data_IF_088993861165
#
_entry.id   IF_088993861165
#
_cell.length_a   1.000
_cell.length_b   1.000
_cell.length_c   1.000
_cell.angle_alpha   90.00
_cell.angle_beta   90.00
_cell.angle_gamma   90.00
#
_symmetry.space_group_name_H-M   'P 1'
#
loop_
_entity.id
_entity.type
_entity.pdbx_description
1 polymer ?
#
# COMPACT_ATOMS: atom_id res chain seq x y z
N UNK A 1 6.34 15.39 -2.50
CA UNK A 1 6.71 14.11 -3.52
C UNK A 1 6.10 13.29 -4.10
N UNK A 2 6.43 13.03 -5.64
CA UNK A 2 5.72 12.65 -6.82
C UNK A 2 5.53 11.32 -6.76
N UNK A 3 5.11 10.51 -6.08
CA UNK A 3 4.55 9.25 -5.76
C UNK A 3 3.14 9.35 -5.53
N UNK A 4 2.75 7.83 -6.25
CA UNK A 4 0.88 7.80 -6.25
C UNK A 4 0.78 6.13 -5.32
N UNK A 5 0.19 6.41 -4.76
CA UNK A 5 -0.15 4.70 -3.98
C UNK A 5 -1.47 4.07 -4.10
N UNK A 6 -1.70 3.39 -4.82
CA UNK A 6 -2.56 2.91 -5.82
C UNK A 6 -3.25 1.76 -4.51
N UNK A 7 -4.59 1.65 -3.53
CA UNK A 7 -4.86 1.02 -2.89
C UNK A 7 -6.40 0.43 -3.01
N UNK A 8 -7.02 -1.02 -3.78
CA UNK A 8 -7.65 -1.51 -3.85
C UNK A 8 -8.23 -1.93 -2.88
N UNK A 9 -9.69 -2.09 -2.75
CA UNK A 9 -9.95 -2.33 -1.10
C UNK A 9 -11.58 -3.21 -1.35
N UNK A 10 -11.81 -4.63 -0.79
CA UNK A 10 -12.91 -5.35 -1.42
C UNK A 10 -13.64 -5.33 -0.04
N UNK A 11 -15.14 -5.16 0.77
CA UNK A 11 -15.23 -5.83 1.90
C UNK A 11 -14.54 -5.35 3.09
N UNK A 12 -13.47 -4.34 3.50
CA UNK A 12 -12.78 -3.94 4.36
C UNK A 12 -12.46 -2.49 4.33
N UNK A 13 -13.54 -1.56 4.98
CA UNK A 13 -14.02 -0.32 4.69
C UNK A 13 -13.20 0.36 6.27
N UNK A 14 -13.61 -0.18 7.06
CA UNK A 14 -12.40 -0.17 8.57
C UNK A 14 -11.44 -0.25 8.15
N UNK A 15 -10.69 -1.13 7.76
CA UNK A 15 -9.35 -1.58 7.20
C UNK A 15 -8.38 -0.38 6.38
N UNK A 16 -9.59 -0.18 5.07
CA UNK A 16 -9.38 0.95 4.47
C UNK A 16 -9.06 2.52 5.06
N UNK A 17 -9.83 2.65 6.30
CA UNK A 17 -9.78 3.82 7.02
C UNK A 17 -8.60 4.11 7.60
N UNK A 18 -8.33 2.74 8.38
CA UNK A 18 -7.11 2.87 9.23
C UNK A 18 -5.62 3.17 8.12
N UNK A 19 -5.77 1.97 6.91
CA UNK A 19 -4.44 2.47 6.07
C UNK A 19 -4.72 3.96 5.62
N UNK A 20 -6.06 4.64 4.88
CA UNK A 20 -5.19 5.82 4.68
C UNK A 20 -4.92 6.82 6.11
N UNK A 21 -5.66 6.80 7.35
CA UNK A 21 -5.29 7.27 8.14
C UNK A 21 -3.78 7.53 8.75
N UNK A 22 -2.98 6.11 8.26
CA UNK A 22 -1.65 6.03 8.62
C UNK A 22 -0.80 6.40 7.64
N UNK A 23 -1.25 6.47 6.46
CA UNK A 23 -0.83 7.51 5.27
C UNK A 23 -1.13 9.11 5.68
N UNK A 24 -1.97 9.58 5.66
CA UNK A 24 -2.12 11.17 5.97
C UNK A 24 -1.09 11.53 7.58
N UNK A 25 -1.53 10.46 8.03
CA UNK A 25 -0.59 10.87 9.33
C UNK A 25 0.98 11.60 9.14
N UNK A 26 1.41 10.83 7.80
CA UNK A 26 2.91 11.00 7.67
C UNK A 26 2.91 12.06 6.13
N UNK A 27 1.96 11.38 5.23
CA UNK A 27 2.00 11.99 3.82
C UNK A 27 0.70 12.64 3.24
N UNK A 28 0.94 14.30 3.73
CA UNK A 28 -0.58 14.77 3.55
C UNK A 28 -0.95 14.88 2.14
N UNK A 29 0.12 15.59 1.44
CA UNK A 29 0.54 15.70 -0.30
C UNK A 29 0.48 14.97 -1.58
N UNK A 30 0.60 13.40 -0.88
CA UNK A 30 1.07 12.34 -1.91
C UNK A 30 -0.56 11.85 -2.31
N UNK A 31 -0.65 11.92 -3.65
CA UNK A 31 -1.84 10.89 -4.27
C UNK A 31 -1.76 9.74 -4.25
N UNK A 32 -3.25 9.55 -3.64
CA UNK A 32 -3.61 7.90 -3.44
C UNK A 32 -4.70 7.69 -4.50
N UNK A 33 -4.67 6.72 -4.86
CA UNK A 33 -5.69 6.31 -5.84
C UNK A 33 -6.29 4.83 -5.72
N UNK A 34 -7.47 5.14 -4.82
CA UNK A 34 -8.60 4.23 -3.59
C UNK A 34 -9.24 3.99 -4.66
N UNK A 35 -9.53 2.51 -4.88
CA UNK A 35 -10.13 1.87 -5.46
C UNK A 35 -10.84 1.31 -4.73
N UNK A 36 -12.69 0.70 -4.93
CA UNK A 36 -13.52 0.26 -4.36
C UNK A 36 -13.98 -0.71 -5.62
N UNK A 37 -13.56 -1.96 -4.98
CA UNK A 37 -13.87 -3.22 -6.24
C UNK A 37 -15.34 -3.44 -5.88
N UNK A 38 -16.03 -3.13 -5.85
CA UNK A 38 -18.16 -3.59 -5.98
C UNK A 38 -18.48 -4.05 -4.24
N UNK A 39 -17.02 -3.29 -3.11
CA UNK A 39 -17.70 -3.30 -1.46
C UNK A 39 -19.62 -3.43 -1.61
N UNK A 40 -20.21 -4.07 -0.58
CA UNK A 40 -21.09 -4.36 -0.06
C UNK A 40 -21.25 -4.02 1.46
N UNK A 41 -20.09 -3.01 2.40
CA UNK A 41 -20.01 -2.44 3.19
C UNK A 41 -19.99 -1.44 3.55
N UNK A 42 -20.56 -0.38 2.80
CA UNK A 42 -20.15 1.29 2.38
C UNK A 42 -19.37 1.62 2.18
N UNK A 43 -18.09 0.92 1.89
CA UNK A 43 -17.28 1.21 1.11
C UNK A 43 -16.98 2.78 0.32
N UNK A 44 -18.36 2.18 -0.91
CA UNK A 44 -18.19 3.61 -2.09
C UNK A 44 -18.85 4.57 -1.22
N UNK A 45 -19.96 4.46 -0.23
CA UNK A 45 -20.30 5.58 0.42
C UNK A 45 -19.33 6.66 1.61
N UNK A 46 -18.29 5.86 1.88
CA UNK A 46 -17.20 6.66 2.28
C UNK A 46 -16.69 7.48 1.19
N UNK A 47 -15.95 6.40 0.23
CA UNK A 47 -15.10 6.97 -0.47
C UNK A 47 -15.70 8.22 -1.22
N UNK A 48 -17.17 8.28 -1.81
CA UNK A 48 -17.74 9.41 -2.01
C UNK A 48 -17.94 11.03 -0.89
N UNK A 49 -18.03 10.68 0.20
CA UNK A 49 -18.02 11.87 1.20
C UNK A 49 -16.41 11.74 1.40
N UNK A 50 -15.07 11.46 1.12
CA UNK A 50 -14.08 11.76 1.41
C UNK A 50 -13.81 12.89 1.09
N UNK A 51 -13.33 13.69 1.53
CA UNK A 51 -12.90 15.48 1.37
C UNK A 51 -11.33 15.24 1.46
N UNK A 52 -10.76 14.74 0.18
CA UNK A 52 -9.37 14.85 -0.01
C UNK A 52 -8.86 15.04 -1.64
N UNK A 53 -8.55 16.09 -1.92
CA UNK A 53 -8.00 16.69 -2.95
C UNK A 53 -6.83 15.64 -4.03
N UNK A 54 -5.89 14.80 -2.82
CA UNK A 54 -4.90 14.18 -3.41
C UNK A 54 -5.31 12.55 -3.20
N UNK A 55 -6.63 12.55 -3.47
CA UNK A 55 -7.27 11.29 -3.48
C UNK A 55 -7.86 11.17 -4.85
N UNK A 56 -7.95 10.26 -5.82
CA UNK A 56 -8.48 9.73 -7.21
C UNK A 56 -9.39 8.44 -6.64
N UNK A 57 -10.95 8.61 -7.14
CA UNK A 57 -11.58 7.48 -6.34
C UNK A 57 -12.11 7.17 -7.79
N UNK A 58 -12.19 5.96 -7.38
CA UNK A 58 -12.55 4.92 -8.52
C UNK A 58 -13.48 3.49 -8.02
N UNK A 59 -14.90 4.18 -8.21
CA UNK A 59 -16.18 3.04 -7.58
C UNK A 59 -16.42 2.01 -8.41
N UNK A 60 -16.45 0.76 -8.52
CA UNK A 60 -16.39 -0.17 -9.46
C UNK A 60 -17.96 -0.71 -8.62
N UNK A 61 -19.08 -1.07 -10.27
CA UNK A 61 -20.37 -1.54 -9.67
C UNK A 61 -20.22 -3.19 -8.77
N UNK A 62 -19.10 -3.46 -9.79
CA UNK A 62 -18.61 -5.35 -9.94
C UNK A 62 -17.14 -5.25 -9.13
N UNK A 63 -16.75 -6.77 -8.86
CA UNK A 63 -15.90 -7.58 -8.35
C UNK A 63 -15.46 -7.88 -9.58
N UNK A 64 -13.79 -6.65 -9.64
CA UNK A 64 -13.13 -7.30 -11.02
C UNK A 64 -11.71 -7.93 -10.55
N UNK A 65 -11.15 -7.99 -9.16
CA UNK A 65 -10.35 -8.05 -8.77
C UNK A 65 -8.84 -7.52 -8.51
N UNK A 66 -8.16 -7.82 -7.78
CA UNK A 66 -6.88 -7.41 -7.75
C UNK A 66 -6.06 -6.80 -8.87
N UNK A 67 -5.95 -8.19 -9.39
CA UNK A 67 -5.18 -7.81 -10.95
C UNK A 67 -5.16 -6.77 -11.79
N UNK A 68 -6.74 -6.70 -11.91
CA UNK A 68 -7.27 -5.40 -12.74
C UNK A 68 -7.29 -4.62 -12.20
N UNK A 69 -7.64 -4.14 -11.49
CA UNK A 69 -7.53 -2.88 -10.33
C UNK A 69 -6.12 -2.26 -9.97
N UNK A 70 -5.07 -3.18 -9.75
CA UNK A 70 -3.59 -2.71 -10.01
C UNK A 70 -3.20 -1.87 -11.58
N UNK A 71 -3.33 -2.41 -12.96
CA UNK A 71 -3.33 -1.71 -13.84
C UNK A 71 -4.18 -0.38 -14.05
N UNK A 72 -5.70 -0.64 -13.72
CA UNK A 72 -6.46 0.67 -13.34
C UNK A 72 -5.75 1.40 -12.96
N UNK A 73 -5.50 1.16 -11.10
CA UNK A 73 -5.09 2.14 -10.65
C UNK A 73 -3.85 2.87 -11.17
N UNK A 74 -2.88 1.75 -11.45
CA UNK A 74 -1.47 2.81 -12.19
C UNK A 74 -1.79 3.53 -13.92
N UNK A 75 -2.54 3.49 -14.09
CA UNK A 75 -3.18 4.00 -15.73
C UNK A 75 -3.96 5.52 -14.92
N UNK A 76 -4.57 5.46 -13.72
CA UNK A 76 -5.80 6.75 -13.22
C UNK A 76 -3.79 7.53 -13.00
N UNK A 77 -3.31 6.73 -12.00
CA UNK A 77 -2.21 7.73 -11.24
C UNK A 77 -1.50 8.79 -12.11
N UNK A 78 -0.80 9.47 -11.77
CA UNK A 78 -0.84 11.28 -12.31
C UNK A 78 1.21 10.75 -12.53
N UNK A 79 1.43 10.13 -11.30
CA UNK A 79 3.15 10.67 -11.18
C UNK A 79 3.55 9.11 -11.57
N UNK A 80 5.24 9.80 -11.86
CA UNK A 80 5.97 8.55 -12.20
C UNK A 80 6.12 7.21 -11.36
N UNK A 81 6.16 7.50 -10.42
CA UNK A 81 6.94 5.72 -9.26
C UNK A 81 5.60 6.30 -8.84
N UNK A 82 5.00 5.01 -8.91
CA UNK A 82 3.74 4.08 -8.45
C UNK A 82 3.86 3.00 -7.12
N UNK A 83 3.24 2.97 -5.85
CA UNK A 83 2.94 2.08 -5.38
C UNK A 83 1.59 1.41 -5.13
N UNK A 84 1.87 -0.32 -5.13
CA UNK A 84 0.66 -0.75 -4.23
C UNK A 84 0.89 -1.20 -2.89
N UNK A 85 -0.74 -0.96 -2.78
CA UNK A 85 -0.74 -1.19 -0.79
C UNK A 85 -2.16 -1.66 -0.53
N UNK A 86 -2.09 -2.80 -0.03
CA UNK A 86 -3.67 -3.24 0.50
C UNK A 86 -3.94 -2.74 1.30
N UNK A 87 -5.61 -2.61 1.37
CA UNK A 87 -6.81 -1.97 2.27
C UNK A 87 -6.73 -1.97 3.48
N UNK A 88 -5.59 -3.24 4.39
CA UNK A 88 -5.68 -3.55 5.81
C UNK A 88 -4.44 -3.20 5.94
N UNK A 89 -3.63 -2.70 5.39
CA UNK A 89 -1.79 -2.11 5.58
C UNK A 89 -1.96 -0.76 6.27
N UNK A 90 -1.13 -1.14 7.63
CA UNK A 90 -0.80 0.06 8.23
C UNK A 90 0.79 0.53 7.74
N UNK A 91 1.11 1.99 7.69
CA UNK A 91 2.49 2.44 7.20
C UNK A 91 3.16 3.38 8.29
N UNK A 92 4.37 2.57 8.46
CA UNK A 92 5.10 3.43 9.78
C UNK A 92 5.72 5.04 9.03
N UNK A 93 6.39 5.48 10.08
CA UNK A 93 6.99 7.01 9.63
C UNK A 93 8.25 6.35 8.52
N UNK A 94 8.55 7.46 7.83
CA UNK A 94 9.88 7.62 6.93
C UNK A 94 9.65 5.60 5.40
N UNK A 95 8.28 5.75 5.51
CA UNK A 95 8.34 4.62 5.17
C UNK A 95 8.48 4.80 3.12
N UNK A 96 8.00 6.06 2.59
CA UNK A 96 8.42 6.25 1.50
C UNK A 96 9.73 6.97 1.27
N UNK A 97 10.36 7.66 1.62
CA UNK A 97 11.81 7.86 1.97
C UNK A 97 12.49 6.31 2.13
N UNK A 98 12.46 5.47 2.88
CA UNK A 98 13.22 4.92 2.93
C UNK A 98 13.01 3.41 2.04
N UNK A 99 11.80 3.84 1.40
CA UNK A 99 11.71 2.87 0.31
C UNK A 99 11.90 3.20 -1.31
N UNK A 100 12.18 4.52 -1.47
CA UNK A 100 12.62 5.39 -2.36
C UNK A 100 14.20 5.55 -2.40
N UNK A 101 15.03 4.96 -1.43
CA UNK A 101 16.34 4.71 -1.66
C UNK A 101 16.69 3.72 -2.47
N UNK A 102 16.26 2.72 -2.78
CA UNK A 102 16.91 1.80 -2.94
C UNK A 102 16.22 1.39 -4.31
N UNK A 103 14.99 2.58 -5.15
CA UNK A 103 14.38 2.29 -6.25
C UNK A 103 14.90 2.68 -7.26
N UNK A 104 15.15 1.96 -8.14
CA UNK A 104 15.65 2.52 -9.45
C UNK A 104 15.01 1.72 -10.75
N UNK A 105 15.25 1.83 -12.07
CA UNK A 105 14.89 1.80 -13.30
C UNK A 105 14.76 -0.05 -12.88
N UNK A 106 13.86 -0.95 -13.51
CA UNK A 106 14.11 -1.74 -13.44
C UNK A 106 13.76 -2.83 -12.01
N UNK A 107 13.99 -1.90 -11.19
CA UNK A 107 13.22 -2.34 -9.82
C UNK A 107 12.05 -2.56 -9.41
N UNK A 108 11.85 -3.36 -8.28
CA UNK A 108 10.65 -3.68 -8.10
C UNK A 108 11.12 -3.15 -6.12
N UNK A 109 10.85 -2.42 -5.16
CA UNK A 109 10.88 -2.51 -4.08
C UNK A 109 9.92 -2.51 -2.78
N UNK A 110 10.04 -3.27 -2.59
CA UNK A 110 9.13 -4.29 -1.09
C UNK A 110 9.55 -3.40 0.00
N UNK A 111 8.64 -3.04 1.02
CA UNK A 111 9.39 -3.03 2.41
C UNK A 111 8.56 -4.13 3.53
N UNK A 112 9.58 -3.99 4.46
CA UNK A 112 9.61 -5.21 5.35
C UNK A 112 8.02 -4.81 5.91
N UNK A 113 7.45 -6.44 6.10
CA UNK A 113 6.46 -6.49 6.85
C UNK A 113 6.50 -6.85 7.94
N UNK A 114 5.53 -6.28 8.61
CA UNK A 114 4.71 -6.55 10.38
C UNK A 114 3.99 -7.49 10.38
N UNK A 115 3.74 -8.51 10.51
CA UNK A 115 2.41 -9.65 10.10
C UNK A 115 2.47 -10.15 11.57
N UNK A 116 0.70 -10.25 11.95
CA UNK A 116 0.77 -10.65 13.25
C UNK A 116 1.07 -12.21 13.97
N UNK A 117 1.41 -12.99 14.67
CA UNK A 117 1.42 -14.00 15.46
C UNK A 117 0.65 -15.35 14.16
N UNK A 118 0.03 -15.18 13.45
CA UNK A 118 -0.78 -15.94 13.12
C UNK A 118 -0.35 -16.54 11.22
N UNK A 119 0.34 -15.66 11.02
CA UNK A 119 1.24 -15.86 10.30
C UNK A 119 2.95 -16.45 10.23
N UNK A 120 3.11 -17.08 9.58
CA UNK A 120 4.83 -18.04 9.58
C UNK A 120 6.04 -16.66 9.59
N UNK A 121 7.06 -16.91 10.32
CA UNK A 121 7.86 -16.43 9.83
C UNK A 121 8.68 -16.50 8.52
N UNK A 122 9.10 -15.51 7.48
CA UNK A 122 9.80 -15.40 6.48
C UNK A 122 11.26 -14.23 6.39
N UNK A 123 11.97 -14.30 5.52
CA UNK A 123 13.14 -13.18 5.25
C UNK A 123 12.36 -12.03 4.48
N UNK A 124 11.46 -11.65 4.41
CA UNK A 124 10.71 -10.18 4.06
C UNK A 124 9.94 -9.96 5.15
N UNK A 125 9.90 -10.42 6.42
CA UNK A 125 8.88 -9.86 7.45
C UNK A 125 9.30 -10.44 8.83
N UNK A 126 8.84 -9.87 9.42
CA UNK A 126 8.84 -9.84 11.01
C UNK A 126 7.59 -10.16 11.62
N UNK A 127 7.36 -11.01 12.93
CA UNK A 127 6.58 -11.21 13.25
C UNK A 127 6.37 -10.68 14.90
N UNK A 128 5.38 -10.21 15.09
CA UNK A 128 5.06 -9.30 16.10
C UNK A 128 3.43 -8.54 16.27
N UNK A 129 3.08 -8.54 17.25
CA UNK A 129 1.52 -8.62 17.47
C UNK A 129 1.44 -6.86 18.12
N UNK A 130 1.05 -6.43 16.77
CA UNK A 130 0.94 -4.30 17.02
C UNK A 130 -0.81 -4.60 16.77
N UNK A 131 -1.60 -5.48 16.84
CA UNK A 131 -3.06 -6.28 16.58
C UNK A 131 -3.35 -7.21 15.21
N UNK A 132 -4.55 -7.64 15.88
CA UNK A 132 -4.87 -8.51 14.87
C UNK A 132 -6.29 -7.85 13.71
N UNK A 133 -6.67 -7.20 14.29
CA UNK A 133 -7.82 -6.61 13.66
C UNK A 133 -8.05 -4.70 13.45
N UNK A 134 -8.89 -4.32 12.86
CA UNK A 134 -8.71 -2.88 12.92
C UNK A 134 -8.99 -1.81 13.84
N UNK A 135 -9.99 -2.80 15.01
CA UNK A 135 -10.20 -2.10 16.07
C UNK A 135 -8.93 -2.29 17.51
N UNK A 136 -8.16 -3.21 17.08
CA UNK A 136 -7.55 -3.53 18.42
C UNK A 136 -5.75 -3.05 17.89
N UNK A 137 -5.74 -1.99 16.92
CA UNK A 137 -4.11 -1.79 16.61
C UNK A 137 -3.36 -0.99 17.70
N UNK A 138 -2.22 -1.77 17.73
CA UNK A 138 -1.54 -1.03 18.92
C UNK A 138 -0.56 0.08 18.29
N UNK A 139 -0.99 1.37 17.54
CA UNK A 139 -0.19 2.26 16.82
C UNK A 139 1.06 2.58 17.45
N UNK A 140 0.90 3.12 18.36
CA UNK A 140 2.04 3.84 18.76
C UNK A 140 3.52 3.16 19.79
N UNK A 141 3.17 1.82 19.91
CA UNK A 141 3.80 0.78 19.58
C UNK A 141 4.48 0.14 18.73
N UNK A 142 3.55 0.20 17.77
CA UNK A 142 4.11 -0.15 15.89
C UNK A 142 4.87 0.91 15.33
N UNK A 143 4.97 2.11 16.09
CA UNK A 143 5.41 3.20 15.27
C UNK A 143 6.67 3.28 16.14
N UNK A 144 6.73 3.30 17.62
CA UNK A 144 8.06 3.58 18.27
C UNK A 144 8.87 1.84 17.46
N UNK A 145 8.46 0.76 17.25
CA UNK A 145 9.03 -0.11 17.06
C UNK A 145 9.90 0.12 15.20
N UNK A 146 8.72 0.59 14.66
CA UNK A 146 9.14 1.47 13.50
C UNK A 146 10.45 2.17 13.33
N UNK A 147 10.35 3.30 14.48
CA UNK A 147 11.47 3.84 14.35
C UNK A 147 13.23 3.22 14.95
N UNK A 148 12.70 2.27 16.05
CA UNK A 148 14.12 1.99 16.48
C UNK A 148 14.65 1.09 15.72
N UNK A 149 13.73 0.38 14.57
CA UNK A 149 14.40 -0.62 13.49
C UNK A 149 14.19 -0.50 11.98
N UNK A 150 13.74 0.94 11.71
CA UNK A 150 13.92 1.02 10.31
C UNK A 150 15.44 1.01 9.69
N UNK A 151 16.48 1.17 10.29
CA UNK A 151 18.26 1.30 10.11
C UNK A 151 18.49 -0.38 9.92
N UNK A 152 17.79 -1.24 10.71
CA UNK A 152 18.30 -2.90 10.60
C UNK A 152 17.89 -3.60 9.82
N UNK A 153 16.96 -3.56 9.10
CA UNK A 153 16.85 -4.42 8.02
C UNK A 153 16.70 -3.58 6.37
N UNK A 154 18.28 -3.95 6.07
CA UNK A 154 18.71 -3.71 4.63
C UNK A 154 19.15 -4.52 3.64
N UNK A 155 18.72 -4.27 2.32
CA UNK A 155 19.41 -4.91 1.25
C UNK A 155 18.97 -6.39 1.22
N UNK A 156 17.61 -6.99 1.53
CA UNK A 156 17.44 -8.19 1.57
C UNK A 156 16.55 -8.58 -0.06
N UNK A 157 17.24 -9.04 -0.92
CA UNK A 157 17.13 -9.16 -1.96
C UNK A 157 15.90 -10.85 -1.59
N UNK A 158 14.53 -10.59 -2.35
CA UNK A 158 13.82 -11.78 -2.29
C UNK A 158 13.50 -12.36 -3.59
N UNK A 159 12.83 -13.73 -3.84
CA UNK A 159 12.45 -14.20 -4.79
C UNK A 159 11.12 -13.52 -5.29
N UNK A 160 10.28 -13.34 -4.53
CA UNK A 160 9.25 -13.22 -5.19
C UNK A 160 8.93 -11.17 -4.58
N UNK A 161 7.51 -10.88 -4.88
CA UNK A 161 7.02 -9.22 -4.60
C UNK A 161 5.89 -9.59 -3.87
N UNK A 162 6.09 -8.52 -2.75
CA UNK A 162 4.89 -8.40 -1.53
C UNK A 162 4.83 -7.50 -1.64
N UNK A 163 3.33 -6.71 -0.99
CA UNK A 163 2.87 -5.46 -0.98
C UNK A 163 3.53 -5.46 0.32
N UNK A 164 3.02 -3.83 0.66
CA UNK A 164 3.57 -2.72 -0.05
C UNK A 164 4.31 -3.06 -0.53
N UNK A 165 4.88 -2.78 -2.50
CA UNK A 165 5.62 -2.05 -3.03
C UNK A 165 6.18 -0.70 -3.72
N UNK A 166 6.78 -0.65 -4.17
CA UNK A 166 6.78 0.48 -5.10
C UNK A 166 7.65 0.15 -6.57
N UNK A 167 7.39 0.97 -7.33
CA UNK A 167 8.27 0.58 -8.72
C UNK A 167 7.83 2.25 -9.61
N UNK A 168 9.00 2.40 -10.39
CA UNK A 168 8.75 3.31 -12.18
C UNK A 168 7.62 2.47 -12.31
N UNK A 169 6.51 3.62 -12.59
CA UNK A 169 5.47 2.72 -13.55
C UNK A 169 5.03 2.19 -14.93
N UNK A 170 6.74 3.11 -16.04
CA UNK A 170 6.73 2.62 -17.00
C UNK A 170 7.13 1.23 -16.92
N UNK A 171 7.90 0.51 -16.16
CA UNK A 171 8.64 -0.71 -15.91
C UNK A 171 7.52 -1.72 -15.58
N UNK A 172 6.29 -1.46 -14.88
CA UNK A 172 5.38 -2.29 -14.66
C UNK A 172 4.45 -2.43 -16.25
N UNK A 173 4.08 -1.42 -17.14
CA UNK A 173 3.66 -1.77 -18.57
C UNK A 173 4.77 -1.77 -19.92
N UNK A 174 6.08 -1.87 -19.56
CA UNK A 174 6.71 -2.88 -20.31
C UNK A 174 6.63 -4.15 -20.00
N UNK A 175 6.80 -4.52 -18.84
CA UNK A 175 6.67 -6.30 -18.31
C UNK A 175 5.33 -7.02 -19.42
N UNK A 176 4.80 -6.15 -19.20
CA UNK A 176 2.91 -6.28 -20.11
C UNK A 176 3.36 -6.52 -21.36
N UNK A 177 4.26 -5.78 -21.75
CA UNK A 177 4.32 -5.74 -23.61
C UNK A 177 5.36 -6.89 -23.93
N UNK A 178 5.94 -7.52 -22.91
CA UNK A 178 6.75 -8.53 -23.62
C UNK A 178 6.20 -9.63 -23.43
N UNK A 179 4.82 -10.30 -23.02
CA UNK A 179 4.05 -11.02 -22.60
C UNK A 179 3.12 -11.89 -23.91
N UNK A 180 3.05 -11.04 -25.37
CA UNK A 180 2.22 -10.83 -26.07
C UNK A 180 2.68 -12.22 -27.19
#
# INVERSE_FOLDING_TARGET
MKISLIIPSYNTKYHLINTYNSIRKYYKDIELVIINDGSTDNTSEWLDNLKDNNVIKINSKERKGHTFFYDEGMRQATNEIVGIMHSDMIIGPNYIENTLKYLERGKVVCATRIEPPIHPAGKEKIVMDFGMDHNDLKLDEFEKFCNEKSNEFKDVTTKGIFAPWILYKEDHFAIRNDTK
#
